data_IF_621452551176
#
_entry.id   IF_621452551176
#
_cell.length_a   1.000
_cell.length_b   1.000
_cell.length_c   1.000
_cell.angle_alpha   90.00
_cell.angle_beta   90.00
_cell.angle_gamma   90.00
#
_symmetry.space_group_name_H-M   'P 1'
#
loop_
_entity.id
_entity.type
_entity.pdbx_description
1 polymer ?
#
# COMPACT_ATOMS: atom_id res chain seq x y z
N UNK A 1 -7.66 18.54 -0.03
CA UNK A 1 -7.44 17.13 0.14
C UNK A 1 -7.55 15.82 0.15
N UNK A 2 -7.90 15.45 -1.29
CA UNK A 2 -8.17 13.67 -1.59
C UNK A 2 -6.97 13.38 -2.19
N UNK A 3 -5.96 13.90 -2.92
CA UNK A 3 -4.61 13.95 -3.61
C UNK A 3 -3.77 13.84 -2.38
N UNK A 4 -3.74 14.54 -1.43
CA UNK A 4 -2.52 14.65 -0.38
C UNK A 4 -3.05 13.42 0.92
N UNK A 5 -3.92 13.05 0.96
CA UNK A 5 -4.52 11.93 1.43
C UNK A 5 -3.84 10.11 1.12
N UNK A 6 -4.16 10.34 -0.62
CA UNK A 6 -3.90 9.73 -1.19
C UNK A 6 -2.17 9.35 -1.20
N UNK A 7 -1.25 10.70 -1.60
CA UNK A 7 -0.17 10.36 -1.13
C UNK A 7 0.68 9.90 0.15
N UNK A 8 -0.34 10.45 1.78
CA UNK A 8 -0.28 9.77 2.45
C UNK A 8 -0.31 8.53 2.89
N UNK A 9 -1.61 8.05 2.91
CA UNK A 9 -1.48 6.39 2.40
C UNK A 9 -0.87 5.39 1.49
N UNK A 10 -0.39 6.29 0.68
CA UNK A 10 0.70 5.23 -0.02
C UNK A 10 1.98 5.62 0.47
N UNK A 11 2.63 6.73 0.80
CA UNK A 11 3.75 6.48 1.77
C UNK A 11 3.26 5.37 2.82
N UNK A 12 2.64 5.87 3.71
CA UNK A 12 2.01 4.99 5.11
C UNK A 12 1.82 3.47 4.76
N UNK A 13 0.92 3.34 3.82
CA UNK A 13 1.60 1.37 2.97
C UNK A 13 2.61 1.11 2.91
N UNK A 14 3.97 2.08 2.16
CA UNK A 14 5.27 1.60 2.18
C UNK A 14 5.67 1.34 3.08
N UNK A 15 5.80 2.33 4.22
CA UNK A 15 6.96 2.45 5.22
C UNK A 15 6.08 1.41 6.22
N UNK A 16 5.24 1.53 6.73
CA UNK A 16 4.20 0.91 8.17
C UNK A 16 4.13 0.01 7.60
N UNK A 17 3.76 -0.67 6.57
CA UNK A 17 3.90 -2.21 6.35
C UNK A 17 5.16 -3.03 5.77
N UNK A 18 5.90 -2.60 5.42
CA UNK A 18 7.02 -2.96 5.38
C UNK A 18 7.62 -3.68 6.50
N UNK A 19 7.94 -2.47 7.39
CA UNK A 19 8.37 -2.53 9.13
C UNK A 19 7.40 -3.99 9.63
N UNK A 20 6.27 -3.91 9.43
CA UNK A 20 4.58 -4.98 10.21
C UNK A 20 5.11 -6.49 10.07
N UNK A 21 5.44 -6.46 8.31
CA UNK A 21 6.35 -7.90 7.77
C UNK A 21 7.43 -8.34 8.56
N UNK A 22 8.09 -7.28 8.27
CA UNK A 22 9.68 -7.54 8.64
C UNK A 22 9.60 -8.25 10.13
N UNK A 23 8.77 -7.19 10.64
CA UNK A 23 8.75 -7.73 12.27
C UNK A 23 7.91 -8.72 12.55
N UNK A 24 6.98 -9.55 11.66
CA UNK A 24 6.05 -10.41 11.99
C UNK A 24 6.92 -11.82 11.57
N UNK A 25 7.72 -11.22 10.41
CA UNK A 25 8.77 -12.60 9.86
C UNK A 25 10.05 -12.86 10.93
N UNK A 26 10.67 -11.95 11.55
CA UNK A 26 11.57 -11.72 12.58
C UNK A 26 11.32 -12.85 13.94
N UNK A 27 10.03 -12.22 14.28
CA UNK A 27 9.38 -12.72 15.43
C UNK A 27 8.57 -14.81 15.08
N UNK A 28 8.36 -14.83 14.03
CA UNK A 28 8.35 -16.40 13.81
C UNK A 28 9.64 -17.16 13.21
N UNK A 29 10.48 -16.40 12.71
CA UNK A 29 12.41 -16.99 12.43
C UNK A 29 12.81 -17.37 13.62
N UNK A 30 12.48 -16.63 15.07
CA UNK A 30 13.33 -16.34 16.28
C UNK A 30 12.63 -16.85 17.37
N UNK A 31 11.69 -17.31 17.03
CA UNK A 31 10.74 -17.98 18.43
C UNK A 31 10.61 -19.38 18.77
N UNK A 32 11.17 -19.71 19.26
CA UNK A 32 12.05 -21.00 19.77
C UNK A 32 10.57 -21.72 20.46
N UNK A 33 9.54 -21.35 20.82
CA UNK A 33 8.13 -22.34 21.40
C UNK A 33 7.35 -22.53 19.69
N UNK A 34 7.91 -21.82 18.95
CA UNK A 34 7.07 -22.41 17.51
C UNK A 34 7.30 -23.76 16.50
N UNK A 35 6.55 -24.28 16.88
CA UNK A 35 7.29 -25.87 15.64
C UNK A 35 7.48 -25.50 14.41
N UNK A 36 8.16 -26.39 13.51
CA UNK A 36 8.40 -26.54 12.21
C UNK A 36 7.06 -26.09 11.28
N UNK A 37 6.29 -26.87 11.78
CA UNK A 37 4.99 -26.46 11.03
C UNK A 37 4.09 -25.40 11.30
N UNK A 38 4.01 -24.78 12.71
CA UNK A 38 3.32 -23.26 13.03
C UNK A 38 4.34 -22.46 12.09
N UNK A 39 5.29 -22.69 11.89
CA UNK A 39 6.55 -21.31 11.52
C UNK A 39 5.99 -21.31 10.00
N UNK A 40 5.89 -22.46 9.47
CA UNK A 40 5.56 -22.46 8.11
C UNK A 40 3.88 -21.81 8.12
N UNK A 41 2.90 -22.16 8.79
CA UNK A 41 1.89 -21.98 8.32
C UNK A 41 2.06 -19.84 8.34
N UNK A 42 2.33 -19.87 9.68
CA UNK A 42 3.01 -18.51 10.16
C UNK A 42 2.69 -17.35 8.46
N UNK A 43 3.83 -18.39 8.01
CA UNK A 43 5.17 -17.56 7.16
C UNK A 43 3.97 -17.33 6.00
N UNK A 44 3.39 -18.78 5.60
CA UNK A 44 2.37 -18.38 4.50
C UNK A 44 1.18 -17.50 4.66
N UNK A 45 0.94 -17.06 6.01
CA UNK A 45 0.33 -16.08 6.21
C UNK A 45 0.70 -14.66 6.16
N UNK A 46 1.92 -14.20 6.47
CA UNK A 46 2.83 -12.97 6.34
C UNK A 46 2.64 -13.14 4.96
N UNK A 47 3.08 -14.10 3.74
CA UNK A 47 3.14 -13.58 2.74
C UNK A 47 1.72 -13.46 1.70
N UNK A 48 0.73 -13.71 2.17
CA UNK A 48 -0.81 -13.51 1.84
C UNK A 48 -1.36 -12.00 2.39
N UNK A 49 -0.41 -11.38 3.03
CA UNK A 49 -0.74 -10.05 3.73
C UNK A 49 0.07 -9.42 2.91
N UNK A 50 1.21 -9.53 2.32
CA UNK A 50 2.00 -8.87 1.61
C UNK A 50 1.81 -8.63 0.38
N UNK A 51 0.93 -9.44 -0.23
CA UNK A 51 0.25 -9.65 -1.47
C UNK A 51 -0.30 -9.11 -1.63
N UNK A 52 -1.49 -8.73 -0.27
CA UNK A 52 -2.48 -7.98 0.26
C UNK A 52 -2.23 -6.36 -0.33
N UNK A 53 -0.96 -6.19 0.32
CA UNK A 53 -0.54 -5.07 0.40
C UNK A 53 -0.11 -4.72 -1.18
N UNK A 54 0.42 -5.06 -1.64
CA UNK A 54 0.89 -4.52 -2.72
C UNK A 54 -0.07 -4.72 -3.60
N UNK A 55 -1.37 -5.30 -3.85
CA UNK A 55 -2.53 -5.06 -4.38
C UNK A 55 -2.87 -3.47 -4.03
N UNK A 56 -3.18 -3.45 -2.19
CA UNK A 56 -3.53 -1.91 -1.92
C UNK A 56 -2.57 -0.64 -2.37
N UNK A 57 -1.54 -0.69 -2.70
CA UNK A 57 -0.47 0.27 -2.78
C UNK A 57 -0.97 0.11 -4.71
N UNK A 58 -1.19 -0.63 -5.76
CA UNK A 58 -1.35 -0.50 -7.13
C UNK A 58 -2.64 -0.04 -7.14
N UNK A 59 -3.61 -0.04 -6.25
CA UNK A 59 -4.68 1.19 -6.05
C UNK A 59 -4.89 2.10 -6.21
N UNK A 60 -3.38 2.87 -4.89
CA UNK A 60 -3.75 3.97 -4.60
C UNK A 60 -3.25 4.27 -5.80
N UNK A 61 -1.80 3.91 -6.29
CA UNK A 61 -1.32 4.71 -7.44
C UNK A 61 -2.38 4.67 -8.86
N UNK A 62 -3.37 3.91 -8.85
CA UNK A 62 -4.21 4.05 -10.43
C UNK A 62 -5.09 4.82 -9.55
N UNK A 63 -5.54 5.61 -8.56
CA UNK A 63 -6.72 6.37 -7.79
C UNK A 63 -6.21 7.53 -7.94
N UNK A 64 -4.68 8.25 -7.63
CA UNK A 64 -3.62 9.01 -7.89
C UNK A 64 -3.76 9.63 -8.75
N UNK A 65 -3.48 8.10 -9.90
CA UNK A 65 -3.27 8.61 -11.19
C UNK A 65 -4.42 9.39 -12.07
N UNK A 66 -5.72 8.57 -11.70
CA UNK A 66 -7.23 9.57 -12.26
C UNK A 66 -7.65 10.27 -11.37
N UNK A 67 -7.05 11.09 -10.44
CA UNK A 67 -7.14 12.31 -9.53
C UNK A 67 -6.27 13.57 -10.39
N UNK A 68 -4.72 13.11 -10.54
CA UNK A 68 -3.99 14.16 -11.59
C UNK A 68 -4.59 14.23 -12.72
N UNK A 69 -4.97 13.13 -13.64
CA UNK A 69 -5.76 13.11 -15.00
C UNK A 69 -6.98 14.30 -14.96
N UNK A 70 -7.49 13.54 -13.64
CA UNK A 70 -9.37 14.94 -13.33
C UNK A 70 -8.89 16.33 -13.44
N UNK A 71 -7.77 16.72 -12.74
CA UNK A 71 -7.56 17.96 -12.64
C UNK A 71 -6.72 18.68 -13.56
N UNK A 72 -6.11 17.97 -14.68
CA UNK A 72 -5.69 18.24 -15.79
C UNK A 72 -6.81 18.60 -16.64
N UNK A 73 -7.75 17.69 -17.17
CA UNK A 73 -8.86 18.15 -17.93
C UNK A 73 -9.80 18.94 -17.02
N UNK A 74 -10.02 19.51 -15.75
CA UNK A 74 -10.39 20.19 -15.54
C UNK A 74 -10.13 21.38 -15.30
N UNK A 75 -8.72 21.66 -15.74
CA UNK A 75 -7.88 22.60 -15.80
C UNK A 75 -8.31 23.17 -17.39
N UNK A 76 -8.21 22.35 -18.40
CA UNK A 76 -8.33 22.34 -19.70
C UNK A 76 -9.65 22.93 -20.04
N UNK A 77 -10.88 23.02 -19.66
CA UNK A 77 -11.97 23.45 -19.71
C UNK A 77 -12.11 24.46 -18.67
N UNK A 78 -11.49 24.93 -17.67
CA UNK A 78 -11.45 26.46 -17.33
C UNK A 78 -10.72 26.79 -17.88
N UNK A 79 -9.51 27.04 -18.55
CA UNK A 79 -9.07 27.89 -19.61
C UNK A 79 -9.37 27.96 -20.82
N UNK A 80 -9.93 26.79 -21.48
CA UNK A 80 -11.34 27.17 -22.48
C UNK A 80 -12.26 28.27 -22.41
N UNK A 81 -12.71 27.85 -21.21
CA UNK A 81 -14.46 29.19 -20.64
C UNK A 81 -13.93 30.18 -20.46
N UNK A 82 -12.55 30.37 -20.17
CA UNK A 82 -11.94 31.66 -19.70
C UNK A 82 -11.41 32.82 -20.97
N UNK A 83 -11.10 32.18 -21.37
CA UNK A 83 -10.91 33.04 -23.20
C UNK A 83 -11.83 32.81 -24.07
#
# INVERSE_FOLDING_TARGET
MGIVLQCYGYINSVVSYKYEVDLMTTNIETSESLSQVERKILMIQVKNRSSEIVKFQRQLKITLGLSILSLIILFMIIRKNTE
#
